data_IF_333040899598
#
_entry.id   IF_333040899598
#
_cell.length_a   1.000
_cell.length_b   1.000
_cell.length_c   1.000
_cell.angle_alpha   90.00
_cell.angle_beta   90.00
_cell.angle_gamma   90.00
#
_symmetry.space_group_name_H-M   'P 1'
#
loop_
_entity.id
_entity.type
_entity.pdbx_description
1 polymer ?
#
# COMPACT_ATOMS: atom_id res chain seq x y z
N UNK A 1 -2.53 42.94 44.01
CA UNK A 1 -1.45 41.94 42.77
C UNK A 1 -2.02 40.63 42.06
N UNK A 2 -2.51 41.14 40.87
CA UNK A 2 -3.12 39.55 39.56
C UNK A 2 -2.15 39.20 39.29
N UNK A 3 -1.35 37.63 39.71
CA UNK A 3 -0.44 36.94 39.22
C UNK A 3 -1.51 35.67 38.00
N UNK A 4 -0.93 36.59 36.98
CA UNK A 4 -1.78 35.75 35.73
C UNK A 4 -0.94 34.64 35.51
N UNK A 5 -1.38 33.33 35.38
CA UNK A 5 -0.68 32.05 35.48
C UNK A 5 -1.16 32.00 33.72
N UNK A 6 0.33 32.20 33.29
CA UNK A 6 0.92 31.69 31.49
C UNK A 6 0.45 30.34 31.36
N UNK A 7 -0.37 29.42 31.36
CA UNK A 7 -0.31 28.07 31.03
C UNK A 7 0.28 28.01 29.75
N UNK A 8 1.66 28.07 29.93
CA UNK A 8 2.17 27.27 28.51
C UNK A 8 1.79 25.89 28.04
N UNK A 9 0.84 25.94 26.35
CA UNK A 9 0.46 25.21 25.83
C UNK A 9 1.83 24.81 25.30
N UNK A 10 2.04 23.36 26.03
CA UNK A 10 3.12 22.54 25.07
C UNK A 10 2.08 21.80 24.17
N UNK A 11 2.49 22.28 23.15
CA UNK A 11 2.20 21.60 21.77
C UNK A 11 3.21 20.35 21.92
N UNK A 12 2.64 19.59 22.85
CA UNK A 12 3.45 18.27 22.40
C UNK A 12 3.21 17.91 21.01
N UNK A 13 4.21 17.78 20.41
CA UNK A 13 4.19 17.05 19.01
C UNK A 13 3.32 15.72 18.98
N UNK A 14 2.18 15.66 18.33
CA UNK A 14 1.31 14.04 18.13
C UNK A 14 2.38 13.41 17.58
N UNK A 15 2.58 12.39 18.74
CA UNK A 15 2.91 11.28 18.00
C UNK A 15 1.91 10.40 17.31
N UNK A 16 2.19 10.34 15.80
CA UNK A 16 0.73 10.27 15.37
C UNK A 16 1.18 8.81 14.90
N UNK A 17 0.32 7.60 15.56
CA UNK A 17 0.86 5.95 15.04
C UNK A 17 0.72 6.40 13.71
N UNK A 18 1.61 4.81 13.05
CA UNK A 18 1.65 4.02 12.01
C UNK A 18 0.43 3.32 11.68
N UNK A 19 -0.08 2.85 10.80
CA UNK A 19 -0.39 1.72 10.44
C UNK A 19 0.16 0.87 9.29
N UNK A 20 0.51 -0.40 9.36
CA UNK A 20 0.40 -1.09 8.35
C UNK A 20 -0.40 -2.14 7.47
N UNK A 21 -0.40 -1.77 6.22
CA UNK A 21 -1.60 -2.02 5.49
C UNK A 21 -0.67 -3.35 4.45
N UNK A 22 -1.10 -4.68 4.80
CA UNK A 22 -0.29 -6.26 4.36
C UNK A 22 -1.44 -5.83 3.04
N UNK A 23 -0.52 -6.67 2.17
CA UNK A 23 -1.14 -7.32 0.66
C UNK A 23 -0.65 -8.57 0.43
N UNK A 24 -1.46 -9.44 0.71
CA UNK A 24 -1.83 -11.19 0.48
C UNK A 24 -2.45 -11.03 -1.41
N UNK A 25 -2.25 -12.15 -2.28
CA UNK A 25 -2.80 -12.51 -3.09
C UNK A 25 -3.52 -14.11 -3.24
N UNK A 26 -2.18 -14.97 -3.17
CA UNK A 26 -2.60 -16.33 -3.00
C UNK A 26 -2.20 -17.08 -1.80
N UNK A 27 -2.78 -17.95 -1.18
CA UNK A 27 -2.22 -19.23 -0.26
C UNK A 27 -2.62 -20.47 -0.78
N UNK A 28 -1.54 -21.05 -0.37
CA UNK A 28 -1.03 -22.43 -0.23
C UNK A 28 -1.16 -23.11 -1.91
N UNK A 29 -0.75 -21.94 -2.74
CA UNK A 29 -0.56 -22.52 -4.42
C UNK A 29 0.73 -22.67 -5.00
N UNK A 30 1.53 -23.92 -4.79
CA UNK A 30 2.74 -23.86 -5.23
C UNK A 30 2.96 -23.71 -6.57
N UNK A 31 1.64 -23.31 -7.49
CA UNK A 31 1.66 -22.88 -9.03
C UNK A 31 2.36 -21.48 -9.19
N UNK A 32 2.05 -20.57 -7.84
CA UNK A 32 2.77 -19.61 -8.21
C UNK A 32 3.29 -19.18 -6.44
N UNK A 33 4.61 -19.37 -6.10
CA UNK A 33 5.10 -19.56 -5.44
C UNK A 33 5.44 -18.09 -4.87
N UNK A 34 5.48 -17.34 -5.99
CA UNK A 34 6.33 -15.33 -5.89
C UNK A 34 5.09 -14.56 -5.79
N UNK A 35 3.98 -15.25 -5.67
CA UNK A 35 2.82 -14.55 -5.11
C UNK A 35 1.95 -15.33 -3.94
N UNK A 36 2.47 -16.47 -3.53
CA UNK A 36 1.57 -17.26 -2.40
C UNK A 36 2.43 -17.31 -1.76
N UNK A 37 1.23 -17.70 -0.36
CA UNK A 37 2.27 -17.49 1.13
C UNK A 37 1.37 -19.06 1.83
N UNK A 38 2.24 -19.86 1.91
CA UNK A 38 1.85 -21.23 2.32
C UNK A 38 1.09 -20.73 4.38
N UNK A 39 0.01 -21.70 4.06
CA UNK A 39 -0.85 -21.55 5.62
C UNK A 39 -0.48 -21.81 6.39
N UNK A 40 0.54 -22.78 6.92
CA UNK A 40 1.46 -22.68 7.85
C UNK A 40 2.03 -20.89 8.20
N UNK A 41 2.55 -20.34 6.89
CA UNK A 41 3.05 -19.04 7.66
C UNK A 41 1.99 -17.89 7.89
N UNK A 42 0.69 -18.18 6.97
CA UNK A 42 -0.02 -17.41 7.06
C UNK A 42 -1.16 -17.05 8.57
N UNK A 43 -1.03 -18.79 8.82
CA UNK A 43 -1.83 -18.64 10.24
C UNK A 43 -0.92 -18.20 11.55
N UNK A 44 0.87 -18.59 11.24
CA UNK A 44 1.72 -18.09 12.22
C UNK A 44 1.46 -16.55 12.28
N UNK A 45 1.20 -15.96 11.24
CA UNK A 45 1.44 -14.24 10.90
C UNK A 45 0.46 -14.12 11.71
N UNK A 46 -0.90 -14.67 11.55
CA UNK A 46 -2.17 -14.13 12.51
C UNK A 46 -1.87 -14.02 13.65
N UNK A 47 -1.47 -14.93 14.20
CA UNK A 47 -1.54 -15.99 15.63
C UNK A 47 -0.36 -14.57 16.38
N UNK A 48 0.54 -14.25 15.77
CA UNK A 48 1.40 -13.39 16.03
C UNK A 48 1.32 -12.08 16.41
N UNK A 49 0.23 -11.64 15.39
CA UNK A 49 -0.61 -10.19 15.41
C UNK A 49 -1.05 -10.27 16.42
N UNK A 50 -1.72 -11.63 16.81
CA UNK A 50 -3.12 -11.61 18.40
C UNK A 50 -2.06 -11.51 18.97
N UNK A 51 -1.10 -12.38 19.63
CA UNK A 51 -0.30 -12.58 20.45
C UNK A 51 0.62 -11.36 21.02
N UNK A 52 1.05 -10.23 20.12
CA UNK A 52 2.31 -9.21 20.04
C UNK A 52 0.48 -7.96 20.42
N UNK A 53 -0.55 -8.40 20.23
CA UNK A 53 -1.53 -7.16 20.62
C UNK A 53 -1.53 -6.24 19.51
N UNK A 54 -1.25 -6.68 18.28
CA UNK A 54 -1.48 -5.47 17.25
C UNK A 54 -3.16 -5.40 17.35
N UNK A 55 -3.62 -4.48 16.51
CA UNK A 55 -5.14 -4.10 16.38
C UNK A 55 -5.32 -3.88 14.53
N UNK A 56 -5.69 -5.44 14.84
CA UNK A 56 -6.44 -5.33 13.04
C UNK A 56 -7.76 -4.77 12.85
N UNK A 57 -8.32 -3.44 12.16
CA UNK A 57 -8.96 -3.12 11.91
C UNK A 57 -9.76 -3.03 10.36
N UNK A 58 -10.52 -2.43 10.06
CA UNK A 58 -11.26 -2.65 8.61
C UNK A 58 -10.36 -1.57 7.91
N UNK A 59 -10.38 -2.25 6.27
CA UNK A 59 -9.73 -0.87 5.78
C UNK A 59 -10.56 0.66 5.56
N UNK A 60 -11.85 0.45 5.88
CA UNK A 60 -12.44 1.54 5.56
C UNK A 60 -12.45 2.52 6.94
N UNK A 61 -12.11 2.20 7.87
CA UNK A 61 -11.94 2.40 9.25
C UNK A 61 -10.45 3.03 9.57
N UNK A 62 -9.33 2.79 8.94
CA UNK A 62 -8.36 2.94 8.81
C UNK A 62 -8.00 4.53 7.06
N UNK A 63 -9.04 5.01 6.30
CA UNK A 63 -9.53 5.39 5.21
C UNK A 63 -9.54 6.72 6.00
N UNK A 64 -10.61 6.40 6.50
CA UNK A 64 -11.39 7.23 7.99
C UNK A 64 -10.26 8.11 8.75
N UNK A 65 -9.65 7.21 9.39
CA UNK A 65 -8.48 8.32 10.23
C UNK A 65 -7.43 8.96 9.05
N UNK A 66 -7.32 8.46 8.50
CA UNK A 66 -6.33 9.16 7.60
C UNK A 66 -7.53 10.28 6.63
N UNK A 67 -8.40 10.18 6.12
CA UNK A 67 -9.33 11.53 5.47
C UNK A 67 -8.90 12.55 6.67
N UNK A 68 -9.65 11.97 8.32
CA UNK A 68 -9.68 13.32 9.22
C UNK A 68 -8.35 13.53 9.92
N UNK A 69 -7.39 13.63 9.45
CA UNK A 69 -6.03 13.56 10.26
C UNK A 69 -5.89 12.59 11.52
N UNK A 70 -6.85 11.96 12.09
CA UNK A 70 -6.64 11.49 13.11
C UNK A 70 -5.49 10.84 13.81
N UNK A 71 -5.39 10.08 14.83
CA UNK A 71 -4.17 9.59 15.34
C UNK A 71 -4.67 8.21 14.99
N UNK A 72 -3.84 7.45 14.73
CA UNK A 72 -4.20 6.45 14.49
C UNK A 72 -3.18 5.30 15.41
N UNK A 73 -4.19 4.48 16.49
CA UNK A 73 -3.69 4.00 17.29
C UNK A 73 -2.37 3.09 16.93
N UNK A 74 -1.81 2.33 17.93
CA UNK A 74 -0.33 1.89 18.21
C UNK A 74 -0.89 0.66 17.90
N UNK A 75 0.37 0.14 16.93
CA UNK A 75 0.40 -1.37 16.42
C UNK A 75 -1.02 -1.55 15.84
N UNK A 76 -1.36 -0.99 14.58
CA UNK A 76 -2.10 -0.77 13.87
C UNK A 76 -2.07 -1.66 12.27
N UNK A 77 -2.97 -2.73 12.64
CA UNK A 77 -2.88 -3.58 10.95
C UNK A 77 -4.03 -2.88 10.41
N UNK A 78 -3.94 -3.80 8.65
CA UNK A 78 -5.05 -3.69 8.09
C UNK A 78 -4.69 -4.93 6.77
N UNK A 79 -5.46 -6.00 6.37
CA UNK A 79 -5.34 -7.09 5.77
C UNK A 79 -6.01 -7.01 4.95
N UNK A 80 -4.87 -6.62 3.55
CA UNK A 80 -6.00 -6.66 2.26
C UNK A 80 -5.05 -8.00 1.67
N UNK A 81 -6.23 -8.35 0.29
CA UNK A 81 -5.88 -9.54 -0.54
C UNK A 81 -6.10 -8.98 -1.86
N UNK A 82 -5.59 -8.77 -2.77
CA UNK A 82 -5.67 -8.76 -4.22
C UNK A 82 -6.42 -10.11 -5.35
N UNK A 83 -6.73 -9.88 -6.20
CA UNK A 83 -7.12 -10.54 -7.25
C UNK A 83 -8.71 -11.47 -7.30
N UNK A 84 -9.09 -11.74 -5.45
CA UNK A 84 -10.27 -12.57 -5.53
C UNK A 84 -9.93 -14.07 -6.08
N UNK A 85 -8.77 -14.50 -5.58
CA UNK A 85 -8.47 -15.85 -6.36
C UNK A 85 -9.40 -16.93 -5.04
N UNK A 86 -9.71 -18.22 -5.54
CA UNK A 86 -9.98 -18.93 -4.65
C UNK A 86 -9.96 -19.86 -3.56
N UNK A 87 -7.94 -19.40 -3.39
CA UNK A 87 -7.30 -20.07 -2.17
C UNK A 87 -7.72 -18.48 -1.04
N UNK A 88 -7.90 -17.05 -1.43
CA UNK A 88 -8.62 -16.21 0.17
C UNK A 88 -9.59 -17.02 0.27
N UNK A 89 -10.26 -17.91 0.24
CA UNK A 89 -11.33 -18.77 1.19
C UNK A 89 -10.40 -19.48 2.24
N UNK A 90 -9.47 -20.10 1.90
CA UNK A 90 -8.55 -20.73 3.01
C UNK A 90 -8.01 -20.17 3.89
N UNK A 91 -7.77 -18.14 3.39
CA UNK A 91 -7.36 -17.59 4.02
C UNK A 91 -8.56 -17.01 5.64
N UNK A 92 -9.52 -16.63 4.30
CA UNK A 92 -10.63 -16.73 5.48
C UNK A 92 -10.90 -17.12 6.29
N UNK A 93 -10.72 -18.83 6.62
CA UNK A 93 -11.32 -19.94 7.24
C UNK A 93 -9.58 -19.29 8.33
N UNK A 94 -8.79 -19.23 8.18
CA UNK A 94 -7.84 -18.78 9.27
C UNK A 94 -8.08 -17.27 9.86
N UNK A 95 -8.81 -16.53 9.23
CA UNK A 95 -8.94 -14.55 9.56
C UNK A 95 -10.42 -15.09 10.90
N UNK A 96 -10.88 -15.84 10.21
CA UNK A 96 -12.45 -15.99 11.42
C UNK A 96 -12.15 -16.13 12.65
N UNK A 97 -11.28 -17.42 12.78
CA UNK A 97 -10.27 -18.06 14.13
C UNK A 97 -9.60 -16.91 14.41
N UNK A 98 -9.21 -15.74 14.61
CA UNK A 98 -8.93 -14.65 15.23
C UNK A 98 -10.07 -13.22 15.26
N UNK A 99 -11.01 -14.01 14.36
CA UNK A 99 -12.31 -12.25 14.44
C UNK A 99 -11.41 -11.18 13.86
N UNK A 100 -10.58 -11.38 12.82
CA UNK A 100 -9.72 -10.10 11.94
C UNK A 100 -10.85 -9.96 10.69
N UNK A 101 -10.87 -8.68 10.71
CA UNK A 101 -11.25 -7.92 8.99
C UNK A 101 -10.40 -7.53 8.18
N UNK A 102 -10.81 -8.10 6.94
CA UNK A 102 -9.59 -7.92 6.04
C UNK A 102 -11.09 -6.99 4.57
N UNK A 103 -10.24 -7.12 3.47
CA UNK A 103 -10.44 -6.59 2.15
C UNK A 103 -10.13 -7.27 1.58
N UNK A 104 -10.80 -7.47 0.60
CA UNK A 104 -10.47 -8.34 -1.02
C UNK A 104 -10.44 -7.27 -2.05
N UNK A 105 -9.73 -7.35 -2.54
CA UNK A 105 -9.86 -6.00 -4.22
C UNK A 105 -10.03 -6.97 -5.23
N UNK A 106 -11.12 -7.12 -5.68
CA UNK A 106 -11.56 -8.15 -6.69
C UNK A 106 -11.61 -7.95 -8.13
N UNK A 107 -10.72 -8.80 -9.07
CA UNK A 107 -10.35 -8.46 -10.72
C UNK A 107 -11.93 -9.08 -10.88
N UNK A 108 -12.61 -8.34 -11.63
CA UNK A 108 -14.26 -8.16 -11.86
C UNK A 108 -14.15 -9.40 -12.70
N UNK A 109 -13.80 -8.69 -13.91
CA UNK A 109 -14.06 -10.01 -14.84
C UNK A 109 -13.99 -11.45 -14.53
N UNK A 110 -12.90 -11.91 -13.54
CA UNK A 110 -12.70 -13.81 -13.32
C UNK A 110 -13.57 -14.09 -12.07
N UNK A 111 -14.21 -13.10 -11.07
CA UNK A 111 -14.55 -13.33 -9.51
C UNK A 111 -15.90 -14.22 -10.34
N UNK A 112 -16.11 -15.19 -9.92
CA UNK A 112 -17.61 -15.54 -10.11
C UNK A 112 -17.60 -16.41 -11.35
N UNK A 113 -16.67 -16.33 -12.15
CA UNK A 113 -16.39 -17.13 -13.77
C UNK A 113 -15.27 -17.81 -13.66
N UNK A 114 -14.66 -17.83 -13.22
CA UNK A 114 -13.18 -18.48 -13.79
C UNK A 114 -12.83 -19.52 -12.41
N UNK A 115 -12.46 -20.70 -13.26
CA UNK A 115 -12.27 -21.69 -12.21
C UNK A 115 -11.23 -21.39 -10.66
N UNK A 116 -10.09 -20.73 -11.07
CA UNK A 116 -9.06 -20.32 -9.99
C UNK A 116 -9.34 -19.30 -9.27
N UNK A 117 -10.78 -18.77 -8.99
CA UNK A 117 -11.48 -17.14 -8.19
C UNK A 117 -12.24 -17.76 -7.54
N UNK A 118 -12.71 -16.88 -6.79
CA UNK A 118 -13.66 -17.23 -5.79
C UNK A 118 -14.75 -17.24 -6.50
N UNK A 119 -16.09 -18.85 -6.04
CA UNK A 119 -17.24 -18.58 -6.82
C UNK A 119 -18.21 -17.83 -5.98
N UNK A 120 -20.03 -17.39 -6.75
CA UNK A 120 -20.76 -16.42 -6.76
C UNK A 120 -21.06 -17.25 -4.82
N UNK A 121 -20.67 -18.66 -4.35
CA UNK A 121 -21.28 -19.11 -2.61
C UNK A 121 -20.50 -18.36 -2.39
N UNK A 122 -19.38 -18.67 -2.75
CA UNK A 122 -17.89 -18.49 -1.40
C UNK A 122 -18.04 -16.70 -1.28
N UNK A 123 -18.15 -16.34 -2.30
CA UNK A 123 -18.32 -14.66 -2.10
C UNK A 123 -19.64 -14.42 -1.09
N UNK A 124 -20.64 -15.12 -1.55
CA UNK A 124 -21.72 -15.18 -0.51
C UNK A 124 -21.45 -15.21 0.97
N UNK A 125 -21.21 -16.26 0.88
CA UNK A 125 -20.00 -17.02 2.43
C UNK A 125 -19.38 -15.79 3.21
N UNK A 126 -18.40 -15.23 2.60
CA UNK A 126 -17.47 -14.27 2.43
C UNK A 126 -18.04 -13.23 3.08
N UNK A 127 -19.38 -12.62 2.82
CA UNK A 127 -19.87 -11.11 2.74
C UNK A 127 -20.78 -11.67 3.53
N UNK A 128 -21.91 -12.55 3.83
CA UNK A 128 -22.75 -13.33 5.49
C UNK A 128 -21.39 -13.52 6.58
N UNK A 129 -20.18 -13.39 6.69
CA UNK A 129 -19.64 -13.56 7.65
C UNK A 129 -19.52 -12.18 8.56
N UNK A 130 -19.72 -11.46 7.77
CA UNK A 130 -19.52 -9.71 8.12
C UNK A 130 -17.83 -9.49 8.59
N UNK A 131 -16.97 -10.07 8.44
CA UNK A 131 -15.42 -10.20 8.30
C UNK A 131 -15.22 -9.21 7.27
N UNK A 132 -15.38 -9.53 5.65
CA UNK A 132 -14.56 -8.85 4.61
C UNK A 132 -15.56 -7.81 3.93
N UNK A 133 -14.15 -6.76 3.57
CA UNK A 133 -14.74 -5.87 2.68
C UNK A 133 -14.42 -6.20 1.40
N UNK A 134 -15.41 -5.93 0.36
CA UNK A 134 -15.35 -6.18 -1.40
C UNK A 134 -15.01 -5.09 -1.70
N UNK A 135 -13.60 -4.97 -2.78
CA UNK A 135 -13.29 -3.26 -3.19
C UNK A 135 -12.85 -3.67 -4.75
N UNK A 136 -12.47 -2.95 -5.76
CA UNK A 136 -12.13 -2.90 -6.78
C UNK A 136 -10.59 -2.52 -6.94
N UNK A 137 -10.31 -4.17 -7.75
CA UNK A 137 -9.10 -4.26 -8.83
C UNK A 137 -9.10 -4.30 -10.18
N UNK A 138 -10.09 -3.33 -10.89
CA UNK A 138 -10.20 -3.42 -12.22
C UNK A 138 -11.06 -4.62 -12.99
N UNK A 139 -11.56 -3.89 -13.92
CA UNK A 139 -12.35 -5.13 -15.07
C UNK A 139 -11.60 -6.02 -15.34
N UNK A 140 -10.14 -5.72 -15.87
CA UNK A 140 -9.41 -6.40 -16.96
C UNK A 140 -8.15 -6.88 -16.39
N UNK A 141 -7.59 -6.57 -15.50
CA UNK A 141 -6.51 -6.69 -14.96
C UNK A 141 -5.26 -6.18 -15.41
N UNK A 142 -5.53 -4.74 -16.27
CA UNK A 142 -4.64 -4.76 -17.31
C UNK A 142 -3.58 -3.06 -16.43
N UNK A 143 -1.84 -3.35 -16.94
CA UNK A 143 -1.29 -1.88 -16.23
C UNK A 143 -1.72 -1.14 -16.70
N UNK A 144 -2.31 -0.30 -16.92
CA UNK A 144 -2.87 0.71 -16.88
C UNK A 144 -1.97 2.01 -16.70
N UNK A 145 -1.62 1.84 -15.32
CA UNK A 145 -0.89 3.36 -14.83
C UNK A 145 0.41 3.56 -16.09
N UNK A 146 0.72 2.63 -16.77
CA UNK A 146 1.90 2.39 -17.78
C UNK A 146 1.45 3.24 -18.88
N UNK A 147 0.31 3.19 -18.86
CA UNK A 147 -0.06 3.91 -20.52
C UNK A 147 -0.45 5.45 -20.33
N UNK A 148 -0.36 6.18 -21.75
CA UNK A 148 -0.42 7.82 -21.66
C UNK A 148 -2.38 7.98 -21.88
N UNK A 149 -2.42 6.80 -22.78
CA UNK A 149 -4.44 7.04 -23.48
C UNK A 149 -4.77 6.39 -22.08
N UNK A 150 -5.57 7.26 -21.61
CA UNK A 150 -7.06 7.14 -21.15
C UNK A 150 -8.47 6.59 -21.28
N UNK A 151 -8.32 6.26 -22.80
CA UNK A 151 -9.70 5.90 -23.23
C UNK A 151 -10.17 4.23 -22.91
N UNK A 152 -8.76 3.76 -22.65
CA UNK A 152 -9.37 2.19 -22.69
C UNK A 152 -9.29 1.84 -20.89
N UNK A 153 -8.66 2.75 -20.25
CA UNK A 153 -8.92 2.60 -18.55
C UNK A 153 -10.58 3.21 -18.29
N UNK A 154 -10.79 4.03 -18.71
CA UNK A 154 -12.18 4.63 -18.74
C UNK A 154 -12.90 3.37 -19.17
N UNK A 155 -13.10 2.92 -20.03
CA UNK A 155 -14.19 1.89 -20.57
C UNK A 155 -13.97 0.93 -19.83
N UNK A 156 -12.58 0.30 -19.03
CA UNK A 156 -12.39 -0.96 -18.09
C UNK A 156 -13.28 -0.63 -16.73
N UNK A 157 -12.49 1.12 -16.23
CA UNK A 157 -13.43 0.94 -15.28
C UNK A 157 -14.65 1.45 -14.98
N UNK A 158 -15.73 1.51 -16.26
CA UNK A 158 -17.26 1.56 -16.02
C UNK A 158 -17.62 0.38 -16.57
N UNK A 159 -16.97 -0.94 -17.10
CA UNK A 159 -17.20 -2.19 -16.72
C UNK A 159 -16.64 -2.72 -15.31
N UNK A 160 -16.40 -2.44 -14.28
CA UNK A 160 -15.91 -2.98 -13.33
C UNK A 160 -17.22 -2.12 -12.18
N UNK A 161 -17.17 -1.07 -12.52
CA UNK A 161 -17.88 -0.45 -11.52
C UNK A 161 -19.55 -0.55 -11.64
N UNK A 162 -19.55 -1.00 -12.84
CA UNK A 162 -21.16 -1.80 -13.39
C UNK A 162 -21.75 -3.36 -12.61
N UNK A 163 -20.14 -3.97 -12.98
CA UNK A 163 -20.64 -5.05 -12.54
C UNK A 163 -20.33 -5.40 -10.79
N UNK A 164 -19.67 -4.18 -10.27
CA UNK A 164 -19.34 -4.12 -8.58
C UNK A 164 -20.77 -4.13 -8.28
N UNK A 165 -21.56 -3.18 -9.20
CA UNK A 165 -23.15 -2.88 -8.71
C UNK A 165 -23.86 -4.04 -8.88
N UNK A 166 -23.85 -4.59 -9.89
CA UNK A 166 -24.61 -5.53 -10.01
C UNK A 166 -24.46 -7.00 -8.74
N UNK A 167 -23.11 -6.94 -8.56
CA UNK A 167 -22.65 -7.98 -7.27
C UNK A 167 -22.91 -7.94 -6.34
N UNK A 168 -22.84 -6.42 -5.70
CA UNK A 168 -22.75 -5.99 -4.23
C UNK A 168 -24.25 -5.58 -4.36
N UNK A 169 -24.62 -4.98 -5.11
CA UNK A 169 -25.63 -3.48 -4.95
C UNK A 169 -25.02 -1.88 -4.70
N UNK A 170 -23.83 -2.27 -4.64
CA UNK A 170 -23.48 -0.48 -4.34
C UNK A 170 -21.89 -0.19 -5.09
N UNK A 171 -21.57 1.02 -4.48
CA UNK A 171 -20.75 1.35 -5.81
C UNK A 171 -19.42 1.04 -4.93
N UNK A 172 -18.23 0.35 -5.75
CA UNK A 172 -16.91 0.42 -4.63
C UNK A 172 -16.33 1.66 -3.87
N UNK A 173 -16.11 1.99 -3.00
CA UNK A 173 -15.38 3.06 -2.45
C UNK A 173 -13.75 3.22 -2.35
N UNK A 174 -13.16 2.08 -2.47
CA UNK A 174 -11.64 1.94 -2.54
C UNK A 174 -10.87 1.27 -3.95
N UNK A 175 -9.99 1.40 -4.79
CA UNK A 175 -9.48 0.76 -5.75
C UNK A 175 -7.79 0.34 -5.72
N UNK A 176 -7.62 -0.87 -5.45
CA UNK A 176 -6.36 -1.01 -5.39
C UNK A 176 -5.43 -1.37 -7.42
N UNK A 177 -4.75 -0.66 -7.51
CA UNK A 177 -3.79 -0.25 -8.77
C UNK A 177 -3.47 -2.22 -9.34
N UNK A 178 -3.85 -2.67 -10.10
CA UNK A 178 -3.19 -3.55 -10.79
C UNK A 178 -1.57 -3.47 -10.98
N UNK A 179 -0.67 -4.63 -10.20
CA UNK A 179 0.84 -4.21 -10.65
C UNK A 179 1.24 -3.30 -9.58
N UNK A 180 0.49 -2.42 -8.94
CA UNK A 180 0.75 -1.40 -8.04
C UNK A 180 1.26 -0.26 -9.22
N UNK A 181 1.06 -0.01 -10.31
CA UNK A 181 1.08 0.91 -11.54
C UNK A 181 0.33 2.19 -11.76
N UNK A 182 0.96 3.31 -11.98
CA UNK A 182 0.09 4.40 -11.69
C UNK A 182 0.61 5.48 -12.38
N UNK A 183 -0.23 6.45 -12.78
CA UNK A 183 0.15 8.04 -13.45
C UNK A 183 -0.57 9.19 -13.21
N UNK A 184 -0.58 10.23 -13.58
CA UNK A 184 -1.22 11.52 -12.86
C UNK A 184 -2.80 11.10 -12.85
N UNK A 185 -2.51 10.92 -14.70
CA UNK A 185 -3.86 10.85 -15.08
C UNK A 185 -4.86 9.65 -14.58
N UNK A 186 -4.51 8.71 -14.40
CA UNK A 186 -5.49 7.70 -13.95
C UNK A 186 -5.89 7.67 -12.23
N UNK A 187 -5.18 8.61 -11.36
CA UNK A 187 -4.89 8.72 -10.19
C UNK A 187 -6.34 10.18 -10.54
N UNK A 188 -6.34 10.82 -11.42
CA UNK A 188 -7.04 12.07 -11.25
C UNK A 188 -8.56 11.69 -11.87
N UNK A 189 -8.92 10.20 -12.53
CA UNK A 189 -9.64 9.87 -12.80
C UNK A 189 -10.16 9.01 -11.85
N UNK A 190 -9.73 8.22 -11.21
CA UNK A 190 -10.50 7.40 -9.81
C UNK A 190 -10.56 8.89 -8.97
N UNK A 191 -10.14 9.99 -9.13
CA UNK A 191 -10.77 11.23 -7.99
C UNK A 191 -12.30 11.36 -8.34
N UNK A 192 -12.09 11.97 -10.06
CA UNK A 192 -13.26 12.74 -10.00
C UNK A 192 -14.35 11.60 -10.42
N UNK A 193 -14.29 10.26 -10.40
CA UNK A 193 -14.65 9.24 -10.03
C UNK A 193 -15.73 9.06 -8.95
N UNK A 194 -14.80 9.59 -7.70
CA UNK A 194 -15.39 9.57 -6.12
C UNK A 194 -15.11 8.53 -5.97
N UNK A 195 -13.99 7.76 -6.07
CA UNK A 195 -13.44 6.57 -5.00
C UNK A 195 -11.96 7.46 -3.84
N UNK A 196 -12.79 7.09 -2.66
CA UNK A 196 -11.89 7.52 -1.39
C UNK A 196 -10.89 7.32 -1.14
N UNK A 197 -10.17 6.31 -2.01
CA UNK A 197 -8.94 6.35 -1.61
C UNK A 197 -7.91 5.11 -2.57
N UNK A 198 -6.74 5.25 -3.46
CA UNK A 198 -6.26 4.70 -4.12
C UNK A 198 -4.93 3.57 -3.70
N UNK A 199 -5.02 2.12 -3.82
CA UNK A 199 -3.74 1.95 -3.13
C UNK A 199 -2.74 1.36 -4.09
N UNK A 200 -1.60 1.46 -3.73
CA UNK A 200 -0.30 1.08 -4.83
C UNK A 200 0.06 -0.32 -4.04
N UNK A 201 1.69 -0.45 -5.12
CA UNK A 201 2.17 -1.69 -4.36
C UNK A 201 3.47 -1.29 -3.86
N UNK A 202 3.65 0.29 -3.41
CA UNK A 202 5.02 0.67 -2.91
C UNK A 202 4.80 0.52 -1.99
N UNK A 203 6.44 -0.39 -1.49
CA UNK A 203 6.31 -0.71 -0.18
C UNK A 203 6.66 0.53 1.14
N UNK A 204 5.86 0.54 2.16
CA UNK A 204 5.48 1.25 3.06
C UNK A 204 4.33 1.24 4.11
N UNK A 205 4.48 2.11 5.15
CA UNK A 205 3.91 2.32 6.28
C UNK A 205 2.73 3.45 5.96
N UNK A 206 1.58 4.04 6.85
CA UNK A 206 1.07 4.56 6.35
C UNK A 206 0.67 5.47 7.70
N UNK A 207 0.42 6.84 7.46
CA UNK A 207 0.40 8.15 8.49
C UNK A 207 -0.86 8.89 7.95
N UNK A 208 -0.84 9.98 9.32
CA UNK A 208 -1.71 10.92 8.50
C UNK A 208 -1.42 11.80 7.57
N UNK A 209 -0.08 11.88 7.31
CA UNK A 209 0.53 12.18 5.85
C UNK A 209 0.54 11.61 4.64
N UNK A 210 -0.26 10.52 4.68
CA UNK A 210 -0.05 9.94 3.98
C UNK A 210 -1.05 10.36 2.86
N UNK A 211 -0.62 10.18 1.21
CA UNK A 211 -1.81 10.65 0.41
C UNK A 211 -2.48 9.16 -0.34
N UNK A 212 -4.14 9.82 -0.05
CA UNK A 212 -4.96 8.64 -0.23
C UNK A 212 -5.23 8.22 -1.61
N UNK A 213 -4.85 9.09 -2.73
CA UNK A 213 -4.56 8.33 -3.91
C UNK A 213 -3.28 7.60 -4.68
N UNK A 214 -2.18 7.26 -3.42
CA UNK A 214 -1.07 6.56 -3.19
C UNK A 214 -0.53 6.09 -2.14
N UNK A 215 -1.89 5.39 -1.46
CA UNK A 215 -1.87 4.44 -0.30
C UNK A 215 -0.89 3.71 -0.70
N UNK A 216 0.45 3.33 0.33
CA UNK A 216 1.52 2.25 0.19
C UNK A 216 0.91 1.08 0.56
N UNK A 217 1.39 -0.34 0.65
CA UNK A 217 1.19 -1.69 1.06
C UNK A 217 2.36 -2.32 1.43
N UNK A 218 2.40 -3.72 2.24
CA UNK A 218 3.52 -4.19 2.66
C UNK A 218 2.72 -5.93 1.84
N UNK A 219 3.51 -6.42 0.49
CA UNK A 219 3.13 -6.97 0.13
C UNK A 219 3.82 -8.27 0.62
N UNK A 220 3.30 -8.94 1.44
CA UNK A 220 3.97 -10.16 2.00
C UNK A 220 3.49 -11.79 1.26
N UNK A 221 4.51 -11.91 0.36
CA UNK A 221 4.77 -12.79 -0.88
C UNK A 221 5.46 -13.72 -0.88
N UNK A 222 5.74 -14.65 -1.67
CA UNK A 222 6.92 -15.73 -1.56
C UNK A 222 7.64 -15.69 -0.18
N UNK A 223 9.19 -15.27 -0.71
CA UNK A 223 10.25 -15.07 0.52
C UNK A 223 10.15 -13.57 1.16
N UNK A 224 9.44 -13.03 0.88
CA UNK A 224 9.01 -12.00 2.14
C UNK A 224 8.15 -12.31 3.00
N UNK A 225 7.20 -13.40 2.91
CA UNK A 225 6.33 -13.92 3.69
C UNK A 225 6.47 -14.72 4.88
N UNK A 226 8.51 -14.47 4.69
CA UNK A 226 9.00 -15.15 6.21
C UNK A 226 8.59 -14.37 7.55
N UNK A 227 8.05 -14.89 8.86
CA UNK A 227 7.94 -13.68 9.92
C UNK A 227 9.33 -12.73 10.12
N UNK A 228 10.22 -12.90 9.75
CA UNK A 228 11.41 -11.86 10.00
C UNK A 228 10.98 -10.90 9.13
N UNK A 229 10.75 -11.49 7.87
CA UNK A 229 10.43 -10.41 6.78
C UNK A 229 9.12 -9.40 7.09
N UNK A 230 8.17 -10.47 8.30
CA UNK A 230 6.74 -9.89 8.20
C UNK A 230 7.10 -8.76 9.46
N UNK A 231 7.85 -9.45 10.78
CA UNK A 231 8.37 -8.02 11.97
C UNK A 231 8.92 -6.73 11.15
N UNK A 232 9.57 -6.86 10.23
CA UNK A 232 10.43 -6.01 9.61
C UNK A 232 9.66 -4.80 8.98
N UNK A 233 8.74 -5.37 8.13
CA UNK A 233 7.74 -4.61 7.67
C UNK A 233 6.63 -3.73 8.63
N UNK A 234 5.88 -4.81 9.59
CA UNK A 234 5.47 -3.86 10.79
C UNK A 234 5.78 -3.25 11.42
N UNK A 235 7.16 -3.26 11.58
CA UNK A 235 8.06 -2.11 12.30
C UNK A 235 8.76 -0.64 11.67
N UNK A 236 8.55 -0.69 10.30
CA UNK A 236 9.17 0.44 9.32
C UNK A 236 7.84 2.05 10.00
N UNK A 237 9.04 3.08 9.96
CA UNK A 237 8.52 3.94 9.77
C UNK A 237 8.02 4.74 8.57
N UNK A 238 7.00 5.69 8.70
CA UNK A 238 6.74 6.73 7.25
C UNK A 238 7.86 7.29 7.15
N UNK A 239 8.77 7.59 6.09
CA UNK A 239 9.45 8.69 5.64
C UNK A 239 8.68 9.90 5.33
N UNK A 240 9.13 11.10 5.96
CA UNK A 240 7.86 12.49 6.06
C UNK A 240 8.52 13.02 4.68
N UNK A 241 7.93 12.19 3.58
CA UNK A 241 8.85 12.87 2.02
C UNK A 241 7.80 14.07 1.70
N UNK A 242 8.31 15.35 1.33
CA UNK A 242 8.19 16.84 0.99
C UNK A 242 8.12 16.84 -0.51
N UNK A 243 8.71 16.20 -1.17
CA UNK A 243 9.17 16.34 -3.26
C UNK A 243 9.47 15.29 -3.18
N UNK A 244 9.02 14.81 -4.00
CA UNK A 244 10.08 13.09 -4.89
C UNK A 244 10.69 14.03 -6.09
N UNK A 245 12.15 13.07 -6.30
CA UNK A 245 13.06 13.96 -7.65
C UNK A 245 13.36 12.89 -8.12
N UNK A 246 12.98 12.28 -9.76
CA UNK A 246 12.00 13.58 -10.38
C UNK A 246 10.79 12.82 -9.45
N UNK A 247 9.99 13.40 -10.01
CA UNK A 247 7.89 13.29 -9.58
C UNK A 247 7.83 11.54 -9.94
N UNK A 248 7.01 10.83 -9.46
CA UNK A 248 5.88 9.88 -9.69
C UNK A 248 5.27 10.44 -11.16
N UNK A 249 5.10 9.17 -11.58
CA UNK A 249 4.92 9.13 -13.14
C UNK A 249 5.80 9.31 -14.24
N UNK A 250 5.89 9.81 -15.05
CA UNK A 250 6.35 9.89 -16.75
C UNK A 250 7.67 10.93 -16.58
N UNK A 251 8.55 9.96 -16.59
CA UNK A 251 9.81 10.91 -17.23
C UNK A 251 9.78 11.76 -18.00
N UNK A 252 10.67 13.53 -17.57
CA UNK A 252 10.86 14.29 -18.78
C UNK A 252 12.23 14.06 -19.35
N UNK A 253 12.74 13.56 -18.71
CA UNK A 253 14.08 13.24 -19.46
C UNK A 253 14.77 12.01 -18.44
N UNK A 254 15.38 11.09 -19.71
CA UNK A 254 16.12 9.79 -18.85
C UNK A 254 17.93 9.93 -19.66
N UNK A 255 18.69 9.36 -18.85
CA UNK A 255 18.80 9.35 -17.99
C UNK A 255 18.05 10.73 -17.02
N UNK A 256 17.58 10.65 -15.79
CA UNK A 256 17.13 11.45 -14.44
C UNK A 256 18.18 12.17 -14.17
N UNK A 257 18.37 13.16 -13.74
CA UNK A 257 19.23 14.15 -13.81
C UNK A 257 20.22 13.93 -11.97
N UNK A 258 19.09 13.47 -10.95
CA UNK A 258 19.04 12.66 -9.99
C UNK A 258 18.01 12.43 -9.63
N UNK A 259 17.86 11.32 -8.76
CA UNK A 259 16.52 10.40 -7.84
C UNK A 259 17.43 10.41 -6.52
N UNK A 260 15.63 10.73 -5.98
CA UNK A 260 16.21 10.92 -4.48
C UNK A 260 14.48 11.36 -4.29
N UNK A 261 14.37 12.19 -3.02
CA UNK A 261 13.68 12.96 -2.45
C UNK A 261 13.75 13.98 -1.23
N UNK A 262 12.98 15.38 -0.81
CA UNK A 262 13.48 16.09 0.40
C UNK A 262 12.49 15.10 1.34
N UNK A 263 13.59 15.24 2.48
CA UNK A 263 12.68 14.70 3.47
C UNK A 263 12.79 16.08 4.72
N UNK A 264 11.25 16.15 5.18
CA UNK A 264 11.22 16.72 6.52
C UNK A 264 11.62 16.47 7.41
N UNK A 265 12.04 17.40 8.44
CA UNK A 265 13.56 17.39 9.03
C UNK A 265 14.74 16.24 9.40
N UNK A 266 14.71 16.60 8.24
CA UNK A 266 16.25 15.52 7.43
C UNK A 266 17.24 15.49 8.66
N UNK A 267 17.84 16.21 9.34
CA UNK A 267 18.51 15.82 10.11
C UNK A 267 18.28 14.97 11.20
N UNK A 268 17.55 14.38 11.76
CA UNK A 268 17.34 13.25 12.51
C UNK A 268 17.15 11.80 11.63
N UNK A 269 17.50 11.75 10.29
CA UNK A 269 18.04 10.98 9.37
C UNK A 269 18.99 10.61 9.45
N UNK A 270 19.87 9.50 9.17
CA UNK A 270 20.91 9.08 8.43
C UNK A 270 21.01 7.70 7.80
N UNK A 271 22.38 7.15 7.19
CA UNK A 271 22.37 5.81 6.54
C UNK A 271 21.79 5.74 5.10
N UNK A 272 21.21 7.05 4.49
CA UNK A 272 20.64 7.08 3.60
C UNK A 272 20.70 6.50 2.74
N UNK A 273 19.19 5.83 1.81
CA UNK A 273 19.49 4.38 0.83
C UNK A 273 18.51 5.32 -0.66
N UNK A 274 18.90 5.02 -2.05
CA UNK A 274 18.10 5.21 -2.80
C UNK A 274 18.35 3.79 -3.50
N UNK A 275 16.88 3.81 -3.63
CA UNK A 275 16.71 1.81 -4.82
C UNK A 275 15.90 2.19 -5.89
N UNK A 276 16.66 1.97 -7.12
CA UNK A 276 15.78 2.09 -8.36
C UNK A 276 15.74 0.03 -8.47
N UNK A 277 14.36 0.00 -9.57
CA UNK A 277 13.98 -1.23 -9.35
C UNK A 277 15.42 -2.17 -10.23
N UNK A 278 16.45 -1.68 -11.37
CA UNK A 278 17.17 -2.30 -11.84
C UNK A 278 18.72 -1.91 -11.43
N UNK A 279 18.65 -1.11 -10.49
CA UNK A 279 20.07 -0.61 -10.24
C UNK A 279 20.20 -1.02 -8.54
N UNK A 280 19.02 -2.49 -7.99
CA UNK A 280 19.27 -2.21 -6.45
C UNK A 280 19.51 -1.01 -6.13
N UNK A 281 19.62 -1.23 -4.07
CA UNK A 281 20.17 -0.05 -3.24
C UNK A 281 21.44 0.42 -3.41
N UNK A 282 21.58 1.78 -3.41
CA UNK A 282 22.70 2.33 -3.48
C UNK A 282 22.77 3.06 -2.36
N UNK A 283 23.86 3.18 -1.69
CA UNK A 283 24.07 4.68 -0.69
C UNK A 283 23.16 6.16 -1.23
N UNK A 284 22.82 7.23 -0.48
CA UNK A 284 22.47 8.41 -0.93
C UNK A 284 23.83 9.18 -0.82
N UNK A 285 23.79 10.09 -1.63
CA UNK A 285 24.21 11.79 -1.45
C UNK A 285 23.20 12.18 -0.06
N UNK A 286 23.35 13.46 -0.17
CA UNK A 286 23.28 14.29 0.94
C UNK A 286 23.06 16.07 0.34
N UNK A 287 21.91 16.64 -0.09
CA UNK A 287 22.35 18.21 0.11
C UNK A 287 21.29 18.87 0.59
N UNK A 288 21.39 19.55 2.04
CA UNK A 288 20.40 19.83 2.83
C UNK A 288 19.31 18.72 3.26
N UNK A 289 18.34 18.91 2.94
CA UNK A 289 16.78 17.69 3.01
C UNK A 289 16.86 17.63 1.46
N UNK A 290 17.24 17.32 0.59
CA UNK A 290 17.81 16.24 -0.36
C UNK A 290 18.88 15.10 -0.27
N UNK A 291 18.04 13.97 0.00
CA UNK A 291 18.24 12.68 -0.44
C UNK A 291 18.70 11.82 -1.46
N UNK A 292 19.80 11.82 -2.48
CA UNK A 292 19.64 11.48 -3.87
C UNK A 292 20.88 10.74 -4.32
N UNK A 293 20.62 10.45 -5.55
CA UNK A 293 21.47 9.75 -6.38
C UNK A 293 21.43 10.75 -7.62
N UNK A 294 22.80 10.69 -8.62
CA UNK A 294 23.22 11.45 -9.29
C UNK A 294 23.98 10.34 -10.17
N UNK A 295 24.55 10.72 -11.26
CA UNK A 295 25.32 10.14 -12.24
C UNK A 295 24.72 8.80 -12.46
N UNK A 296 23.69 8.77 -12.76
CA UNK A 296 22.85 7.37 -13.47
C UNK A 296 23.16 7.17 -14.69
N UNK A 297 22.75 5.80 -15.05
CA UNK A 297 23.11 5.24 -16.21
C UNK A 297 21.29 5.41 -17.04
N UNK A 298 21.32 5.69 -18.26
CA UNK A 298 20.65 5.37 -19.09
C UNK A 298 18.97 3.90 -18.70
N UNK A 299 18.22 4.53 -17.84
CA UNK A 299 17.09 3.69 -17.38
C UNK A 299 16.44 2.64 -18.90
N UNK A 300 16.67 1.51 -18.74
CA UNK A 300 16.37 0.64 -19.56
C UNK A 300 14.80 0.15 -19.69
N UNK A 301 14.32 0.02 -18.36
CA UNK A 301 13.14 -0.76 -17.77
C UNK A 301 11.97 0.50 -18.26
N UNK A 302 11.27 0.07 -18.81
CA UNK A 302 9.68 0.92 -19.04
C UNK A 302 9.01 1.74 -17.57
N UNK A 303 9.76 1.07 -16.97
CA UNK A 303 9.24 1.53 -15.31
C UNK A 303 10.34 1.09 -14.48
N UNK A 304 10.27 2.06 -12.82
CA UNK A 304 11.18 1.97 -12.27
C UNK A 304 10.64 2.28 -10.79
N UNK A 305 10.85 1.34 -9.88
CA UNK A 305 10.01 1.36 -8.25
C UNK A 305 11.06 2.38 -7.86
N UNK A 306 11.68 3.42 -7.45
CA UNK A 306 12.47 4.20 -6.62
C UNK A 306 12.08 3.96 -5.23
N UNK A 307 12.61 4.13 -4.14
CA UNK A 307 12.77 3.83 -2.59
C UNK A 307 13.92 4.75 -2.15
N UNK A 308 13.22 5.76 -1.28
CA UNK A 308 14.41 6.15 -0.15
C UNK A 308 14.26 5.36 1.25
N UNK A 309 15.36 5.15 1.67
CA UNK A 309 15.37 5.11 3.25
C UNK A 309 16.37 5.40 4.23
N UNK A 310 15.94 5.83 5.33
CA UNK A 310 16.89 6.16 6.09
C UNK A 310 16.73 5.52 7.33
N UNK A 311 17.84 5.50 8.04
CA UNK A 311 17.65 5.04 9.56
C UNK A 311 17.52 6.51 10.60
N UNK A 312 15.88 6.15 11.38
CA UNK A 312 16.15 7.57 12.33
C UNK A 312 16.94 7.19 13.74
N UNK A 313 17.37 8.42 13.71
CA UNK A 313 18.28 8.36 14.71
C UNK A 313 17.75 8.31 16.30
N UNK A 314 16.92 8.68 16.44
CA UNK A 314 15.85 9.14 17.57
C UNK A 314 15.39 7.52 17.76
N UNK A 315 14.81 6.98 17.06
CA UNK A 315 13.77 5.58 17.69
C UNK A 315 14.90 4.25 17.10
N UNK A 316 15.88 4.34 16.01
CA UNK A 316 16.47 3.42 15.51
C UNK A 316 16.10 2.45 14.87
N UNK A 317 15.12 3.03 14.08
CA UNK A 317 13.89 2.31 13.47
C UNK A 317 14.51 3.01 11.78
N UNK A 318 14.11 1.96 10.33
CA UNK A 318 13.89 2.32 9.52
C UNK A 318 13.42 3.12 8.87
N UNK A 319 12.89 3.56 8.35
CA UNK A 319 11.99 5.12 7.82
C UNK A 319 11.97 4.52 6.02
N UNK A 320 11.05 4.82 5.38
CA UNK A 320 11.30 4.28 3.60
C UNK A 320 9.79 4.72 3.01
N UNK A 321 9.66 5.22 2.27
CA UNK A 321 9.03 5.63 0.97
C UNK A 321 9.65 5.58 -0.66
N UNK A 322 8.43 4.96 -1.61
CA UNK A 322 8.52 4.31 -2.82
C UNK A 322 8.05 5.02 -3.78
N UNK A 323 8.00 5.02 -4.88
CA UNK A 323 7.06 5.33 -5.82
C UNK A 323 7.67 4.89 -7.18
N UNK A 324 7.02 5.55 -8.34
CA UNK A 324 7.15 5.12 -9.24
C UNK A 324 7.23 5.95 -10.27
N UNK A 325 7.85 5.29 -11.15
CA UNK A 325 8.88 6.35 -12.31
C UNK A 325 8.44 5.56 -13.87
N UNK A 326 8.04 5.91 -14.45
CA UNK A 326 7.94 5.11 -15.82
C UNK A 326 8.69 6.18 -16.88
N UNK A 327 9.15 5.77 -17.79
CA UNK A 327 10.18 6.01 -18.93
C UNK A 327 8.80 6.66 -20.22
#
# INVERSE_FOLDING_TARGET
MITVFLTLLISGELFAGTATILLYHRFGDDRYPTTSVSMEKFESQMKYLKEEGYRVIRLSELVELLKKGEKIPEKTVVITIDDGYRSTYRAYRVLRKFNFPFTVFLYMEAVGRYPDFLTMEELEELKNSGLVEFENHSYSHKPFGLIKSTGEFLKDLHKSEKRFQELFGVKPRFYALPFGYYNKEILEILRERGYEAVFTQDPGNVDHTTDLYRIPRQAIVGSWSEMNNFKKKLNREVLPIETFVPGWGFLEKNPPEKIGAVIKNSGVYSHCRIYITELGWKIAKREDSLIFRDGLPELKRRWDRVGVKCRNNNTSKWAESFWLIIK
#
